data_IF_589352162364
#
_entry.id   IF_589352162364
#
_cell.length_a   1.000
_cell.length_b   1.000
_cell.length_c   1.000
_cell.angle_alpha   90.00
_cell.angle_beta   90.00
_cell.angle_gamma   90.00
#
_symmetry.space_group_name_H-M   'P 1'
#
loop_
_entity.id
_entity.type
_entity.pdbx_description
1 polymer ?
#
# COMPACT_ATOMS: atom_id res chain seq x y z
N UNK A 1 -11.32 -13.42 -7.31
CA UNK A 1 -10.55 -12.93 -7.04
C UNK A 1 -10.22 -12.02 -8.48
N UNK A 2 -10.77 -12.09 -9.56
CA UNK A 2 -10.62 -11.48 -10.98
C UNK A 2 -10.36 -9.98 -11.08
N UNK A 3 -10.88 -9.41 -9.73
CA UNK A 3 -10.54 -7.39 -10.51
C UNK A 3 -9.09 -6.84 -9.37
N UNK A 4 -8.35 -7.39 -9.00
CA UNK A 4 -7.36 -6.66 -8.25
C UNK A 4 -6.72 -5.87 -9.19
N UNK A 5 -5.94 -4.62 -8.75
CA UNK A 5 -5.13 -4.02 -9.49
C UNK A 5 -4.04 -4.91 -9.69
N UNK A 6 -2.53 -4.76 -11.13
CA UNK A 6 -1.60 -5.68 -11.16
C UNK A 6 -0.44 -5.69 -9.91
N UNK A 7 -0.67 -4.29 -9.36
CA UNK A 7 0.26 -3.85 -7.90
C UNK A 7 0.05 -4.86 -6.60
N UNK A 8 -1.27 -4.93 -7.03
CA UNK A 8 -2.01 -5.78 -5.76
C UNK A 8 -1.67 -7.31 -5.93
N UNK A 9 -2.10 -7.83 -6.97
CA UNK A 9 -1.37 -9.16 -7.31
C UNK A 9 -0.40 -9.26 -6.98
N UNK A 10 0.85 -8.67 -7.64
CA UNK A 10 2.01 -8.65 -7.46
C UNK A 10 2.70 -8.48 -5.73
N UNK A 11 1.63 -7.78 -5.13
CA UNK A 11 2.35 -7.85 -3.41
C UNK A 11 1.64 -9.16 -2.50
N UNK A 12 0.73 -10.03 -3.57
CA UNK A 12 0.36 -11.09 -2.93
C UNK A 12 1.20 -12.24 -3.02
N UNK A 13 2.92 -12.08 -3.45
CA UNK A 13 3.93 -12.89 -3.89
C UNK A 13 4.58 -12.84 -2.63
N UNK A 14 5.21 -14.34 -1.89
CA UNK A 14 5.86 -14.33 -1.27
C UNK A 14 7.50 -13.32 -1.10
N UNK A 15 7.89 -13.02 -2.52
CA UNK A 15 8.92 -12.74 -2.94
C UNK A 15 8.90 -10.79 -3.24
N UNK A 16 7.61 -10.57 -3.27
CA UNK A 16 7.16 -8.68 -3.31
C UNK A 16 7.83 -7.45 -2.43
N UNK A 17 8.62 -8.64 -1.23
CA UNK A 17 8.55 -7.81 -0.17
C UNK A 17 10.21 -8.42 0.38
N UNK A 18 10.88 -7.32 0.95
CA UNK A 18 12.57 -7.55 1.05
C UNK A 18 12.53 -8.00 2.71
N UNK A 19 11.45 -8.83 3.25
CA UNK A 19 11.81 -9.85 4.04
C UNK A 19 10.42 -11.04 4.31
N UNK A 20 10.84 -12.00 4.80
CA UNK A 20 10.05 -13.07 4.50
C UNK A 20 9.05 -12.44 5.34
N UNK A 21 7.98 -13.22 3.94
CA UNK A 21 6.27 -13.15 4.23
C UNK A 21 5.81 -14.07 4.06
N UNK A 22 5.44 -14.83 5.30
CA UNK A 22 4.40 -16.53 5.24
C UNK A 22 3.07 -15.34 5.13
N UNK A 23 2.19 -16.07 4.53
CA UNK A 23 0.17 -16.31 4.52
C UNK A 23 0.42 -15.11 3.92
N UNK A 24 1.03 -14.27 3.28
CA UNK A 24 0.30 -12.96 2.61
C UNK A 24 -1.49 -13.06 2.73
N UNK A 25 -1.74 -12.12 3.29
CA UNK A 25 -3.35 -11.93 2.95
C UNK A 25 -3.59 -10.77 2.62
N UNK A 26 -4.69 -10.68 2.21
CA UNK A 26 -5.70 -9.30 1.45
C UNK A 26 -6.67 -8.81 2.01
N UNK A 27 -6.75 -7.94 2.65
CA UNK A 27 -8.09 -7.35 3.61
C UNK A 27 -8.32 -6.07 2.96
N UNK A 28 -9.45 -5.96 2.56
CA UNK A 28 -10.22 -4.44 1.84
C UNK A 28 -11.25 -3.96 2.86
N UNK A 29 -10.86 -2.20 2.35
CA UNK A 29 -12.16 -1.77 2.73
C UNK A 29 -12.57 -1.13 1.58
N UNK A 30 -13.74 0.10 1.82
CA UNK A 30 -13.76 1.17 0.79
C UNK A 30 -12.77 1.90 0.03
N UNK A 31 -11.42 2.07 0.91
CA UNK A 31 -10.68 3.28 0.63
C UNK A 31 -8.97 2.68 0.53
N UNK A 32 -9.03 1.23 1.08
CA UNK A 32 -7.63 0.32 1.24
C UNK A 32 -7.91 -0.70 0.53
N UNK A 33 -6.68 -1.50 0.25
CA UNK A 33 -6.20 -1.95 0.35
C UNK A 33 -5.18 -2.42 1.72
N UNK A 34 -5.13 -3.55 2.46
CA UNK A 34 -4.27 -4.02 3.68
C UNK A 34 -3.80 -5.48 3.20
N UNK A 35 -2.10 -5.47 2.99
CA UNK A 35 -1.73 -6.63 2.82
C UNK A 35 -0.86 -6.89 4.15
N UNK A 36 -1.44 -7.81 4.85
CA UNK A 36 -0.74 -8.32 6.23
C UNK A 36 0.26 -9.50 5.14
N UNK A 37 1.69 -9.50 5.89
CA UNK A 37 3.15 -9.84 4.90
C UNK A 37 3.60 -10.26 6.39
N UNK A 38 4.07 -11.33 6.92
CA UNK A 38 4.22 -11.52 8.05
C UNK A 38 4.48 -11.31 9.05
N UNK A 39 5.44 -10.15 9.80
CA UNK A 39 5.47 -9.13 10.77
C UNK A 39 5.02 -7.82 10.37
N UNK A 40 4.56 -7.75 8.97
CA UNK A 40 4.63 -6.37 8.56
C UNK A 40 3.04 -5.98 7.65
N UNK A 41 2.38 -5.07 8.09
CA UNK A 41 1.35 -4.40 7.29
C UNK A 41 1.59 -3.17 5.91
N UNK A 42 0.98 -3.55 4.87
CA UNK A 42 0.99 -2.34 3.87
C UNK A 42 -0.10 -1.88 3.39
N UNK A 43 -0.55 -0.92 3.76
CA UNK A 43 -1.76 -0.02 3.19
C UNK A 43 -1.45 0.57 2.34
N UNK A 44 -2.31 0.44 0.81
CA UNK A 44 -2.51 1.38 -0.32
C UNK A 44 -3.72 1.86 -0.01
N UNK A 45 -3.97 2.88 -0.74
CA UNK A 45 -5.25 3.99 -0.91
C UNK A 45 -5.79 3.79 -2.39
N UNK A 46 -7.26 3.12 -2.40
CA UNK A 46 -7.60 3.15 -3.69
C UNK A 46 -8.14 4.18 -4.37
N UNK A 47 -7.95 4.28 -5.95
CA UNK A 47 -8.73 5.62 -6.74
C UNK A 47 -9.79 5.81 -6.62
N UNK A 48 -10.24 6.12 -5.62
CA UNK A 48 -11.55 6.32 -5.25
C UNK A 48 -11.86 7.99 -5.31
N UNK A 49 -13.56 8.80 -5.27
CA UNK A 49 -13.29 9.63 -5.11
C UNK A 49 -15.26 9.73 -4.30
N UNK A 50 -15.13 9.40 -3.10
CA UNK A 50 -16.37 9.92 -2.17
C UNK A 50 -17.19 10.95 -2.40
N UNK A 51 -16.59 12.58 -2.66
CA UNK A 51 -17.30 14.05 -2.44
C UNK A 51 -16.61 14.09 -1.19
N UNK A 52 -16.38 13.64 -0.21
CA UNK A 52 -15.78 13.86 0.68
C UNK A 52 -14.34 13.69 1.11
N UNK A 53 -13.89 12.99 0.16
CA UNK A 53 -12.44 11.56 0.37
C UNK A 53 -12.04 11.64 -1.24
N UNK A 54 -11.20 11.96 -1.60
CA UNK A 54 -10.39 12.10 -2.87
C UNK A 54 -9.04 11.92 -3.28
N UNK A 55 -9.17 10.34 -3.60
CA UNK A 55 -8.10 9.72 -3.85
C UNK A 55 -7.62 9.20 -5.38
N UNK A 56 -7.99 10.21 -6.48
CA UNK A 56 -7.93 9.73 -7.76
C UNK A 56 -6.55 9.94 -8.70
N UNK A 57 -5.83 11.08 -7.87
CA UNK A 57 -4.62 10.98 -8.52
C UNK A 57 -3.10 10.66 -7.44
N UNK A 58 -2.13 9.86 -8.43
CA UNK A 58 -1.46 9.39 -7.39
C UNK A 58 -0.83 10.85 -6.50
N UNK A 59 -0.69 11.83 -6.57
CA UNK A 59 -0.07 12.91 -5.85
C UNK A 59 -1.05 13.14 -4.60
N UNK A 60 -2.80 13.10 -4.74
CA UNK A 60 -3.33 13.00 -3.61
C UNK A 60 -3.12 11.90 -2.82
N UNK A 61 -3.05 10.83 -3.31
CA UNK A 61 -2.71 9.50 -2.55
C UNK A 61 -1.88 9.91 -1.69
N UNK A 62 -0.66 10.16 -2.36
CA UNK A 62 0.94 10.27 -1.55
C UNK A 62 0.49 10.87 -0.13
N UNK A 63 -0.32 12.87 -0.99
CA UNK A 63 -0.17 13.70 0.00
C UNK A 63 -1.24 12.83 1.28
N UNK A 64 -2.22 12.26 1.04
CA UNK A 64 -2.52 11.68 2.25
C UNK A 64 -2.36 10.41 3.06
N UNK A 65 -1.64 9.60 2.31
CA UNK A 65 -0.49 8.49 3.06
C UNK A 65 0.24 9.65 4.09
N UNK A 66 1.16 10.39 3.53
CA UNK A 66 2.17 11.27 4.03
C UNK A 66 1.24 12.20 5.57
N UNK A 67 0.03 12.27 5.27
CA UNK A 67 -0.85 13.43 6.48
C UNK A 67 -1.22 11.72 7.57
N UNK A 68 -1.51 10.59 7.06
CA UNK A 68 -1.49 9.45 7.97
C UNK A 68 -0.40 8.94 9.07
N UNK A 69 0.37 9.31 7.97
CA UNK A 69 2.30 9.17 8.47
C UNK A 69 2.30 9.55 10.08
N UNK A 70 1.95 10.97 9.18
CA UNK A 70 2.19 12.25 10.55
C UNK A 70 1.41 12.46 11.73
N UNK A 71 -0.01 12.03 11.48
CA UNK A 71 -0.75 12.06 12.65
C UNK A 71 -0.70 11.00 13.36
N UNK A 72 -0.62 9.37 12.61
CA UNK A 72 -1.22 8.21 13.55
C UNK A 72 0.29 8.40 14.22
N UNK A 73 1.69 8.21 13.87
CA UNK A 73 2.51 8.28 14.84
C UNK A 73 2.89 9.03 15.58
N UNK A 74 2.16 10.15 16.14
CA UNK A 74 1.34 10.99 17.19
C UNK A 74 1.20 10.19 18.48
N UNK A 75 0.76 9.06 18.29
CA UNK A 75 0.34 8.18 19.18
C UNK A 75 0.58 6.90 18.63
N UNK A 76 1.15 6.09 17.61
CA UNK A 76 1.84 4.58 17.49
C UNK A 76 3.06 4.87 16.47
N UNK A 77 3.85 5.55 17.14
CA UNK A 77 5.03 5.40 16.58
C UNK A 77 6.06 4.43 15.78
N UNK A 78 5.74 3.31 16.37
CA UNK A 78 6.39 1.71 16.30
C UNK A 78 5.31 1.16 15.53
N UNK A 79 4.02 1.64 15.15
CA UNK A 79 3.35 0.72 14.01
C UNK A 79 3.36 1.32 12.31
N UNK A 80 3.24 2.59 13.04
CA UNK A 80 3.49 3.76 11.33
C UNK A 80 4.83 3.82 10.93
N UNK A 81 5.40 2.51 10.46
CA UNK A 81 6.75 2.82 10.12
C UNK A 81 7.73 3.73 9.30
N UNK A 82 6.73 3.49 8.57
CA UNK A 82 6.95 4.60 7.21
C UNK A 82 6.24 4.64 5.36
N UNK A 83 6.38 5.44 4.49
CA UNK A 83 5.48 4.79 3.22
C UNK A 83 6.13 4.61 2.66
N UNK A 84 5.89 3.68 1.87
CA UNK A 84 6.66 2.77 0.69
C UNK A 84 5.51 3.14 -0.75
N UNK A 85 6.18 2.76 -2.12
CA UNK A 85 5.94 2.85 -3.12
C UNK A 85 5.74 1.34 -3.65
N UNK A 86 5.20 1.01 -4.93
CA UNK A 86 5.39 -0.04 -5.68
C UNK A 86 5.47 1.67 -7.19
N UNK A 87 6.60 0.58 -7.47
CA UNK A 87 7.08 1.19 -9.25
C UNK A 87 7.05 0.07 -9.82
N UNK A 88 6.96 0.82 -11.00
CA UNK A 88 7.34 -0.37 -12.30
C UNK A 88 8.45 0.14 -13.26
N UNK A 89 9.27 -0.58 -14.13
CA UNK A 89 10.03 -0.40 -14.50
C UNK A 89 9.74 -1.77 -15.83
N UNK A 90 9.26 -1.01 -16.97
CA UNK A 90 9.01 -1.92 -17.76
C UNK A 90 8.09 -2.77 -17.22
N UNK A 91 7.82 -4.54 -17.64
CA UNK A 91 6.85 -4.74 -16.91
C UNK A 91 7.41 -5.24 -15.27
N UNK A 92 8.68 -5.09 -14.57
CA UNK A 92 8.91 -5.42 -13.66
C UNK A 92 8.43 -4.42 -12.34
N UNK A 93 7.77 -4.87 -11.88
CA UNK A 93 7.06 -4.38 -10.22
C UNK A 93 7.61 -4.27 -9.25
N UNK A 94 8.11 -3.47 -8.29
CA UNK A 94 8.97 -3.32 -6.96
C UNK A 94 8.56 -2.70 -5.97
N UNK A 95 8.91 -3.06 -5.37
CA UNK A 95 8.39 -2.31 -3.93
C UNK A 95 9.67 -1.27 -3.31
N UNK A 96 9.49 0.31 -3.56
CA UNK A 96 10.74 1.06 -3.15
C UNK A 96 11.51 0.92 -4.04
N UNK A 97 11.40 0.57 -5.59
CA UNK A 97 12.53 0.69 -6.81
C UNK A 97 12.25 1.79 -7.36
N UNK A 98 13.08 1.74 -8.72
CA UNK A 98 12.79 2.12 -9.77
C UNK A 98 11.63 2.61 -10.58
N UNK A 99 11.16 3.81 -10.87
CA UNK A 99 10.26 4.19 -11.80
C UNK A 99 8.56 4.89 -11.49
#
# INVERSE_FOLDING_TARGET
MSNLPAYIRFLMEKNAFPHPAADVKLVQTHISYVVLAGDFVYKFKKPVDFGFLNFTTLEKRKYYCEQELVLNRRLCPSIYEGLVTINQDGDLLSLNGSG
#
